data_IF_070933497361
#
_entry.id   IF_070933497361
#
_cell.length_a   1.000
_cell.length_b   1.000
_cell.length_c   1.000
_cell.angle_alpha   90.00
_cell.angle_beta   90.00
_cell.angle_gamma   90.00
#
_symmetry.space_group_name_H-M   'P 1'
#
loop_
_entity.id
_entity.type
_entity.pdbx_description
1 polymer ?
#
# COMPACT_ATOMS: atom_id res chain seq x y z
N UNK A 1 1.04 -19.65 4.83
CA UNK A 1 1.12 -18.91 3.64
C UNK A 1 2.31 -17.68 4.17
N UNK A 2 3.27 -17.17 3.31
CA UNK A 2 4.14 -16.64 3.77
C UNK A 2 4.08 -15.28 2.45
N UNK A 3 3.67 -13.52 3.03
CA UNK A 3 3.53 -12.38 1.91
C UNK A 3 4.25 -11.94 2.31
N UNK A 4 5.50 -10.85 0.83
CA UNK A 4 6.20 -9.72 1.43
C UNK A 4 5.68 -8.73 0.50
N UNK A 5 5.52 -7.53 1.24
CA UNK A 5 5.56 -6.25 0.61
C UNK A 5 6.98 -5.41 0.55
N UNK A 6 7.25 -5.18 -0.55
CA UNK A 6 8.57 -3.70 -0.33
C UNK A 6 8.40 -3.08 -1.90
N UNK A 7 8.33 -2.06 -1.21
CA UNK A 7 8.48 -0.96 -2.08
C UNK A 7 10.26 -0.63 -2.70
N UNK A 8 10.08 -1.02 -3.95
CA UNK A 8 11.61 -1.16 -4.23
C UNK A 8 12.37 0.40 -4.78
N UNK A 9 11.67 1.13 -4.66
CA UNK A 9 12.11 3.02 -5.36
C UNK A 9 12.76 2.73 -6.39
N UNK A 10 12.51 1.82 -7.66
CA UNK A 10 13.64 1.30 -9.06
C UNK A 10 14.17 -0.14 -8.66
N UNK A 11 12.76 -0.97 -9.35
CA UNK A 11 13.20 -2.62 -8.98
C UNK A 11 14.53 -2.64 -9.57
N UNK A 12 14.95 -2.30 -10.79
CA UNK A 12 16.66 -2.66 -10.95
C UNK A 12 17.70 -2.14 -10.15
N UNK A 13 17.59 -1.28 -9.26
CA UNK A 13 18.69 -0.39 -8.15
C UNK A 13 18.04 -1.33 -7.23
N UNK A 14 17.23 -2.12 -6.83
CA UNK A 14 16.99 -2.72 -5.75
C UNK A 14 17.81 -4.10 -5.84
N UNK A 15 17.71 -4.64 -7.91
CA UNK A 15 18.59 -5.55 -7.78
C UNK A 15 19.87 -5.47 -7.78
N UNK A 16 20.64 -4.75 -8.28
CA UNK A 16 22.01 -4.58 -7.80
C UNK A 16 22.16 -4.21 -6.83
N UNK A 17 21.35 -3.82 -5.36
CA UNK A 17 21.71 -4.38 -4.28
C UNK A 17 21.08 -6.08 -3.46
N UNK A 18 21.55 -6.34 -4.35
CA UNK A 18 20.89 -8.05 -3.92
C UNK A 18 19.55 -8.55 -3.42
N UNK A 19 18.50 -7.75 -4.10
CA UNK A 19 17.00 -7.66 -3.64
C UNK A 19 16.79 -9.16 -4.05
N UNK A 20 16.83 -10.13 -5.34
CA UNK A 20 16.32 -10.90 -5.64
C UNK A 20 17.50 -12.18 -5.16
N UNK A 21 18.43 -12.20 -4.70
CA UNK A 21 19.49 -12.72 -4.00
C UNK A 21 18.78 -13.23 -2.75
N UNK A 22 18.57 -11.99 -2.32
CA UNK A 22 17.90 -12.19 -0.66
C UNK A 22 16.12 -12.77 -0.85
N UNK A 23 15.54 -12.50 -1.94
CA UNK A 23 14.04 -13.11 -2.00
C UNK A 23 14.01 -14.24 -2.73
N UNK A 24 14.79 -14.86 -3.32
CA UNK A 24 14.90 -16.08 -3.24
C UNK A 24 15.12 -17.44 -2.11
N UNK A 25 15.98 -16.53 -1.06
CA UNK A 25 16.02 -17.08 0.22
C UNK A 25 14.66 -17.46 1.45
N UNK A 26 14.12 -16.41 0.66
CA UNK A 26 12.55 -16.09 2.05
C UNK A 26 11.55 -16.95 1.46
N UNK A 27 11.69 -17.74 0.28
CA UNK A 27 10.76 -18.67 0.08
C UNK A 27 9.20 -18.58 0.31
N UNK A 28 9.14 -17.17 0.38
CA UNK A 28 7.49 -16.43 -0.09
C UNK A 28 6.54 -17.20 -0.73
N UNK A 29 5.22 -17.58 -1.05
CA UNK A 29 4.47 -17.50 -1.56
C UNK A 29 3.66 -16.73 -2.60
N UNK A 30 3.53 -15.01 -2.03
CA UNK A 30 3.14 -13.97 -2.83
C UNK A 30 4.33 -12.72 -2.84
N UNK A 31 4.44 -12.31 -3.28
CA UNK A 31 5.66 -10.80 -3.18
C UNK A 31 4.59 -10.04 -3.90
N UNK A 32 4.34 -8.45 -3.25
CA UNK A 32 3.86 -7.74 -3.64
C UNK A 32 5.31 -6.62 -3.89
N UNK A 33 5.16 -5.97 -5.10
CA UNK A 33 6.22 -5.05 -5.02
C UNK A 33 5.47 -3.55 -5.43
N UNK A 34 6.01 -2.52 -5.29
CA UNK A 34 5.78 -0.89 -5.51
C UNK A 34 7.04 -0.72 -5.89
N UNK A 35 6.79 0.48 -6.93
CA UNK A 35 7.71 1.50 -7.14
C UNK A 35 8.87 1.18 -8.23
N UNK A 36 8.27 -0.36 -8.80
CA UNK A 36 9.18 -0.73 -9.91
C UNK A 36 9.95 0.23 -10.51
N UNK A 37 9.25 1.67 -11.07
CA UNK A 37 10.03 2.56 -11.66
C UNK A 37 10.65 1.89 -13.33
N UNK A 38 9.96 1.03 -13.51
CA UNK A 38 10.33 0.31 -15.07
C UNK A 38 9.48 -0.01 -15.56
N UNK A 39 9.36 0.22 -17.13
CA UNK A 39 8.60 -0.69 -18.28
C UNK A 39 8.88 -2.37 -18.13
N UNK A 40 7.59 -2.55 -17.97
CA UNK A 40 7.83 -4.65 -18.75
C UNK A 40 8.81 -4.33 -19.12
N UNK A 41 9.35 -4.01 -20.67
CA UNK A 41 10.00 -4.30 -21.72
C UNK A 41 11.39 -4.11 -21.51
N UNK A 42 11.65 -2.97 -20.75
CA UNK A 42 13.36 -3.17 -19.66
C UNK A 42 13.66 -4.26 -18.83
N UNK A 43 12.92 -5.15 -18.26
CA UNK A 43 13.09 -6.17 -17.20
C UNK A 43 13.36 -7.71 -18.09
N UNK A 44 14.07 -7.72 -19.19
CA UNK A 44 14.35 -8.95 -19.90
C UNK A 44 14.97 -9.88 -19.26
N UNK A 45 15.83 -9.64 -18.20
CA UNK A 45 16.21 -10.62 -17.50
C UNK A 45 15.85 -11.35 -16.50
N UNK A 46 16.06 -12.84 -16.84
CA UNK A 46 15.10 -13.49 -15.71
C UNK A 46 14.63 -13.49 -14.27
N UNK A 47 16.33 -12.55 -13.73
CA UNK A 47 15.68 -12.38 -12.13
C UNK A 47 14.87 -11.46 -12.23
N UNK A 48 14.32 -10.61 -12.98
CA UNK A 48 12.88 -10.31 -12.61
C UNK A 48 11.57 -10.98 -12.72
N UNK A 49 11.84 -12.27 -12.81
CA UNK A 49 10.59 -12.89 -13.42
C UNK A 49 10.88 -14.56 -12.26
N UNK A 50 10.69 -13.98 -10.97
CA UNK A 50 10.90 -15.21 -10.07
C UNK A 50 9.35 -16.26 -10.17
N UNK A 51 9.27 -16.96 -10.25
CA UNK A 51 8.16 -17.97 -10.54
C UNK A 51 7.09 -17.48 -11.23
N UNK A 52 5.72 -17.29 -11.13
CA UNK A 52 4.63 -16.43 -12.02
C UNK A 52 4.97 -15.32 -11.27
N UNK A 53 5.08 -14.11 -12.74
CA UNK A 53 5.43 -13.04 -12.16
C UNK A 53 4.51 -11.89 -13.27
N UNK A 54 4.07 -10.74 -12.59
CA UNK A 54 3.01 -10.29 -13.42
C UNK A 54 3.11 -8.50 -12.75
N UNK A 55 3.06 -7.67 -13.96
CA UNK A 55 3.74 -6.35 -13.85
C UNK A 55 2.24 -5.24 -14.05
N UNK A 56 2.22 -4.28 -13.89
CA UNK A 56 1.16 -3.01 -13.98
C UNK A 56 2.08 -2.00 -14.05
N UNK A 57 3.33 -1.78 -14.89
CA UNK A 57 3.94 -0.43 -15.78
C UNK A 57 2.85 0.99 -15.55
N UNK A 58 3.86 1.99 -14.85
CA UNK A 58 2.83 3.01 -15.66
C UNK A 58 3.18 3.66 -16.81
N UNK A 59 2.12 4.50 -17.48
CA UNK A 59 2.85 4.98 -18.63
C UNK A 59 3.68 6.00 -19.28
N UNK A 60 3.83 6.78 -17.81
CA UNK A 60 4.91 7.57 -17.42
C UNK A 60 5.90 6.28 -17.55
N UNK A 61 6.78 6.63 -18.43
CA UNK A 61 8.62 5.51 -18.30
C UNK A 61 9.43 6.35 -16.67
N UNK A 62 9.80 5.32 -15.89
CA UNK A 62 10.59 6.09 -14.94
C UNK A 62 9.59 6.49 -13.53
N UNK A 63 8.07 6.13 -13.61
CA UNK A 63 7.59 6.44 -12.53
C UNK A 63 6.72 4.92 -12.29
N UNK A 64 6.20 5.33 -10.52
CA UNK A 64 5.47 4.46 -9.96
C UNK A 64 5.44 2.66 -10.90
N UNK A 65 4.21 2.05 -10.55
CA UNK A 65 4.37 0.79 -10.78
C UNK A 65 4.44 -0.28 -9.81
N UNK A 66 3.87 -1.45 -10.23
CA UNK A 66 3.58 -2.55 -9.29
C UNK A 66 3.62 -3.98 -9.59
N UNK A 67 3.89 -4.63 -9.24
CA UNK A 67 3.92 -5.94 -9.20
C UNK A 67 3.86 -7.36 -8.35
N UNK A 68 3.56 -8.61 -9.03
CA UNK A 68 2.90 -9.78 -8.31
C UNK A 68 4.48 -10.75 -8.20
N UNK A 69 4.85 -11.67 -7.39
CA UNK A 69 5.54 -12.71 -7.84
C UNK A 69 4.79 -13.72 -7.02
N UNK A 70 4.43 -14.55 -7.72
CA UNK A 70 3.68 -15.92 -6.82
C UNK A 70 4.63 -17.32 -7.37
N UNK A 71 4.76 -17.76 -6.11
CA UNK A 71 5.36 -19.22 -6.26
C UNK A 71 4.52 -20.41 -6.87
N UNK A 72 3.31 -20.43 -6.74
CA UNK A 72 2.34 -20.80 -7.70
C UNK A 72 1.01 -19.91 -8.73
N UNK A 73 1.23 -20.83 -9.73
CA UNK A 73 -0.12 -19.85 -10.49
C UNK A 73 -1.47 -19.47 -9.73
N UNK A 74 -1.48 -18.11 -10.11
CA UNK A 74 -2.84 -17.79 -9.71
C UNK A 74 -3.86 -18.45 -10.57
N UNK A 75 -5.28 -18.52 -10.38
CA UNK A 75 -6.67 -18.82 -10.97
C UNK A 75 -6.47 -17.52 -11.83
N UNK A 76 -6.46 -16.08 -11.25
CA UNK A 76 -6.78 -14.98 -12.19
C UNK A 76 -5.87 -13.68 -11.71
N UNK A 77 -4.99 -12.96 -12.65
CA UNK A 77 -4.85 -11.96 -12.59
C UNK A 77 -5.46 -10.46 -12.80
N UNK A 78 -6.10 -9.76 -12.22
CA UNK A 78 -6.52 -8.48 -12.49
C UNK A 78 -5.70 -7.21 -12.01
N UNK A 79 -5.56 -6.19 -13.25
CA UNK A 79 -4.23 -5.32 -13.78
C UNK A 79 -5.17 -4.19 -13.79
N UNK A 80 -4.95 -3.68 -12.64
CA UNK A 80 -5.23 -2.21 -12.53
C UNK A 80 -6.94 -2.14 -12.06
N UNK A 81 -7.67 -1.16 -10.91
CA UNK A 81 -8.57 -0.91 -10.44
C UNK A 81 -9.90 -0.27 -11.18
N UNK A 82 -10.12 -0.51 -12.46
CA UNK A 82 -10.98 0.53 -13.38
C UNK A 82 -11.30 1.65 -13.06
N UNK A 83 -9.95 2.07 -12.71
CA UNK A 83 -9.71 3.70 -12.82
C UNK A 83 -8.40 3.89 -13.14
N UNK A 84 -9.06 4.82 -14.74
CA UNK A 84 -7.98 5.85 -15.90
C UNK A 84 -6.83 6.45 -15.05
N UNK A 85 -7.42 7.32 -14.52
CA UNK A 85 -6.40 8.16 -13.35
C UNK A 85 -5.50 7.68 -12.76
N UNK A 86 -5.58 6.21 -12.22
CA UNK A 86 -4.74 5.15 -11.31
C UNK A 86 -3.97 4.63 -12.23
N UNK A 87 -5.16 3.85 -13.20
CA UNK A 87 -4.30 2.41 -13.83
C UNK A 87 -3.45 3.01 -14.97
N UNK A 88 -3.03 4.17 -15.19
CA UNK A 88 -2.02 5.05 -16.00
C UNK A 88 -0.98 5.39 -15.34
N UNK A 89 -0.81 5.07 -13.89
CA UNK A 89 0.06 4.91 -13.65
C UNK A 89 1.11 3.65 -12.51
N UNK A 90 -0.04 2.58 -12.96
CA UNK A 90 0.68 1.38 -12.53
C UNK A 90 0.41 1.27 -10.66
N UNK A 91 -0.88 1.28 -10.45
CA UNK A 91 -0.82 1.46 -9.04
C UNK A 91 -1.39 0.48 -8.10
N UNK A 92 -1.96 -0.91 -9.20
CA UNK A 92 -3.22 -1.53 -8.47
C UNK A 92 -2.69 -3.15 -9.22
N UNK A 93 -2.04 -4.53 -8.44
CA UNK A 93 -2.52 -5.79 -9.37
C UNK A 93 -2.94 -6.60 -7.99
N UNK A 94 -3.90 -7.51 -9.10
CA UNK A 94 -4.40 -8.51 -7.83
C UNK A 94 -4.02 -9.90 -8.93
N UNK A 95 -3.75 -10.85 -7.48
CA UNK A 95 -3.98 -12.12 -8.09
C UNK A 95 -4.79 -12.56 -7.43
N UNK A 96 -5.85 -13.75 -7.88
CA UNK A 96 -6.40 -14.94 -6.66
C UNK A 96 -6.42 -16.10 -7.07
N UNK A 97 -6.53 -16.62 -5.73
CA UNK A 97 -5.84 -18.10 -5.54
C UNK A 97 -7.33 -18.34 -4.59
N UNK A 98 -8.63 -19.35 -4.93
CA UNK A 98 -9.33 -19.68 -4.88
C UNK A 98 -10.52 -18.31 -4.15
N UNK A 99 -10.53 -18.70 -3.38
CA UNK A 99 -11.77 -17.04 -2.23
C UNK A 99 -10.66 -16.53 -2.20
N UNK A 100 -9.10 -16.47 -1.86
CA UNK A 100 -8.10 -15.53 -1.48
C UNK A 100 -7.47 -14.47 -2.62
N UNK A 101 -7.62 -13.04 -2.24
CA UNK A 101 -7.29 -12.08 -3.34
C UNK A 101 -6.20 -12.08 -2.45
N UNK A 102 -4.75 -11.73 -3.16
CA UNK A 102 -3.80 -11.24 -2.81
C UNK A 102 -3.35 -9.64 -3.49
N UNK A 103 -3.19 -8.49 -2.81
CA UNK A 103 -3.09 -6.96 -3.78
C UNK A 103 -1.87 -6.33 -3.41
N UNK A 104 -1.09 -6.00 -4.48
CA UNK A 104 0.08 -5.18 -4.80
C UNK A 104 -0.58 -3.64 -4.92
N UNK A 105 -0.41 -2.99 -4.01
CA UNK A 105 -0.75 -1.55 -4.21
C UNK A 105 0.29 -0.83 -3.80
N UNK A 106 0.28 0.64 -4.60
CA UNK A 106 0.88 2.02 -4.57
C UNK A 106 0.30 2.65 -4.24
N UNK A 107 -0.48 3.21 -3.36
CA UNK A 107 -1.50 4.68 -3.07
C UNK A 107 -0.19 6.09 -3.36
N UNK A 108 -0.94 7.01 -4.02
CA UNK A 108 -0.27 8.11 -4.16
C UNK A 108 0.40 8.83 -3.24
N UNK A 109 1.30 9.41 -3.56
CA UNK A 109 2.01 10.36 -2.01
C UNK A 109 1.78 11.68 -2.41
N UNK A 110 1.42 12.37 -1.27
CA UNK A 110 1.23 14.15 -1.80
C UNK A 110 2.07 14.53 -1.58
N UNK A 111 3.64 14.12 -1.56
CA UNK A 111 4.06 15.20 -0.65
C UNK A 111 4.91 15.84 -1.88
N UNK A 112 5.40 16.16 -3.19
CA UNK A 112 5.74 16.77 -3.93
C UNK A 112 5.17 18.05 -4.22
N UNK A 113 3.62 18.29 -4.33
CA UNK A 113 2.62 19.66 -4.80
C UNK A 113 1.38 19.52 -4.71
N UNK A 114 0.68 20.64 -4.21
CA UNK A 114 -0.40 20.33 -3.91
C UNK A 114 -1.57 19.40 -4.80
N UNK A 115 -1.37 19.52 -6.20
CA UNK A 115 -1.91 18.68 -7.42
C UNK A 115 -1.82 17.22 -6.93
N UNK A 116 -1.13 16.46 -6.61
CA UNK A 116 -0.68 15.48 -5.75
C UNK A 116 -1.41 15.04 -4.61
N UNK A 117 -1.33 15.85 -3.44
CA UNK A 117 -2.44 15.78 -2.62
C UNK A 117 -4.08 15.58 -2.67
N UNK A 118 -3.86 16.21 -3.65
CA UNK A 118 -5.54 15.94 -4.33
C UNK A 118 -5.74 14.91 -5.21
N UNK A 119 -4.57 14.78 -5.76
CA UNK A 119 -4.97 12.92 -6.51
C UNK A 119 -4.67 12.24 -5.45
N UNK A 120 -4.53 12.01 -4.09
CA UNK A 120 -4.48 11.50 -3.03
C UNK A 120 -5.67 11.14 -2.66
N UNK A 121 -6.30 12.50 -2.33
CA UNK A 121 -7.14 12.37 -1.56
C UNK A 121 -8.51 11.70 -2.84
N UNK A 122 -8.37 12.18 -4.29
CA UNK A 122 -9.44 11.09 -5.05
C UNK A 122 -8.95 9.86 -5.14
N UNK A 123 -7.99 9.04 -4.81
CA UNK A 123 -7.93 7.43 -4.88
C UNK A 123 -8.08 7.32 -3.45
N UNK A 124 -8.07 7.54 -2.24
CA UNK A 124 -8.57 7.55 -1.29
C UNK A 124 -10.23 7.69 -1.31
N UNK A 125 -10.95 8.27 -1.46
CA UNK A 125 -12.51 8.28 -2.34
C UNK A 125 -12.72 7.34 -2.78
N UNK A 126 -11.91 6.87 -3.89
CA UNK A 126 -12.25 5.73 -4.56
C UNK A 126 -12.09 4.47 -3.83
N UNK A 127 -11.39 4.20 -3.02
CA UNK A 127 -11.47 3.29 -2.08
C UNK A 127 -12.46 3.41 -1.53
N UNK A 128 -12.85 4.40 -0.88
CA UNK A 128 -13.45 4.63 0.42
C UNK A 128 -13.92 6.22 0.82
N UNK A 129 -15.18 6.64 0.39
CA UNK A 129 -15.26 7.99 0.80
C UNK A 129 -15.25 8.25 1.89
N UNK A 130 -14.81 9.50 2.82
CA UNK A 130 -15.09 9.86 4.21
C UNK A 130 -16.81 10.06 4.34
N UNK A 131 -17.42 10.55 3.40
CA UNK A 131 -18.71 11.15 3.74
C UNK A 131 -19.95 10.28 3.98
N UNK A 132 -19.85 9.13 3.89
CA UNK A 132 -20.18 7.66 4.36
C UNK A 132 -20.39 7.33 6.18
N UNK A 133 -19.56 7.96 6.64
CA UNK A 133 -19.35 7.39 7.93
C UNK A 133 -20.05 8.34 8.67
N UNK A 134 -21.00 7.65 9.14
CA UNK A 134 -22.13 8.99 10.10
C UNK A 134 -21.64 9.22 11.84
N UNK A 135 -20.50 8.16 12.10
CA UNK A 135 -20.08 8.46 13.51
C UNK A 135 -18.65 8.97 14.15
N UNK A 136 -18.16 9.33 13.29
CA UNK A 136 -16.90 11.08 13.77
C UNK A 136 -17.75 11.97 13.94
N UNK A 137 -18.20 12.10 14.77
CA UNK A 137 -18.65 13.80 15.21
C UNK A 137 -17.84 14.42 16.26
N UNK A 138 -16.63 13.95 16.11
CA UNK A 138 -15.70 14.29 17.06
C UNK A 138 -13.69 14.16 16.33
N UNK A 139 -14.16 15.18 15.07
CA UNK A 139 -12.72 15.92 14.47
C UNK A 139 -13.55 17.22 14.87
N UNK A 140 -13.37 17.83 16.08
CA UNK A 140 -13.07 19.13 16.74
C UNK A 140 -11.89 19.24 15.91
N UNK A 141 -12.22 20.41 14.75
CA UNK A 141 -10.93 21.57 14.20
C UNK A 141 -10.66 21.19 12.43
N UNK A 142 -11.09 19.97 11.78
CA UNK A 142 -10.99 19.86 10.56
C UNK A 142 -12.71 20.11 9.35
N UNK A 143 -12.92 20.90 9.58
CA UNK A 143 -14.12 20.68 8.10
C UNK A 143 -13.16 20.46 6.87
N UNK A 144 -13.29 18.63 6.67
CA UNK A 144 -13.18 18.59 5.50
C UNK A 144 -13.87 18.57 4.31
N UNK A 145 -15.50 19.26 4.77
CA UNK A 145 -15.53 19.55 3.48
C UNK A 145 -14.74 21.36 2.84
N UNK A 146 -14.38 21.65 3.50
CA UNK A 146 -13.58 22.96 3.09
C UNK A 146 -12.37 22.40 2.60
N UNK A 147 -11.48 21.61 3.04
CA UNK A 147 -10.17 21.35 2.78
C UNK A 147 -10.60 20.05 0.93
N UNK A 148 -11.54 19.54 1.02
CA UNK A 148 -12.01 18.94 -0.03
C UNK A 148 -12.53 19.44 -1.33
N UNK A 149 -12.80 21.00 -1.15
CA UNK A 149 -14.10 21.65 -1.64
C UNK A 149 -14.89 21.10 -2.26
N UNK A 150 -15.98 21.80 -2.55
CA UNK A 150 -17.51 21.28 -3.06
C UNK A 150 -16.99 21.38 -4.55
N UNK A 151 -16.05 20.46 -4.80
CA UNK A 151 -15.93 19.77 -6.08
C UNK A 151 -17.18 18.88 -7.16
N UNK A 152 -17.79 20.21 -7.64
CA UNK A 152 -18.97 20.02 -8.55
C UNK A 152 -18.53 19.11 -9.73
N UNK A 153 -17.32 18.52 -9.80
CA UNK A 153 -16.62 18.12 -10.92
C UNK A 153 -16.53 16.00 -10.36
N UNK A 154 -17.65 15.67 -10.40
CA UNK A 154 -17.09 14.36 -10.31
C UNK A 154 -16.51 13.80 -11.36
N UNK A 155 -15.64 13.34 -11.34
CA UNK A 155 -14.60 12.92 -12.28
C UNK A 155 -15.28 12.07 -13.81
N UNK A 156 -15.01 12.74 -14.94
CA UNK A 156 -15.91 11.78 -16.11
C UNK A 156 -15.71 9.62 -15.70
N UNK A 157 -14.79 9.64 -14.81
CA UNK A 157 -14.48 8.24 -14.91
C UNK A 157 -15.25 7.58 -13.56
N UNK A 158 -16.42 8.05 -12.71
CA UNK A 158 -17.12 7.77 -12.00
C UNK A 158 -17.70 6.46 -12.26
N UNK A 159 -17.44 5.44 -11.67
CA UNK A 159 -18.52 4.01 -12.21
C UNK A 159 -19.71 4.52 -12.02
N UNK A 160 -20.45 3.73 -12.86
CA UNK A 160 -22.15 3.67 -12.95
C UNK A 160 -22.72 3.39 -11.51
N UNK A 161 -21.89 2.32 -10.93
CA UNK A 161 -22.25 1.75 -9.89
C UNK A 161 -21.82 2.31 -8.61
N UNK A 162 -22.50 2.34 -7.62
CA UNK A 162 -22.42 3.71 -6.55
C UNK A 162 -21.45 2.73 -5.19
N UNK A 163 -20.71 1.73 -5.98
CA UNK A 163 -20.33 1.08 -4.47
C UNK A 163 -18.85 1.29 -4.83
N UNK A 164 -18.16 2.41 -3.84
CA UNK A 164 -16.58 2.49 -3.81
C UNK A 164 -15.84 1.06 -3.56
N UNK A 165 -14.70 1.01 -3.61
CA UNK A 165 -13.72 -0.54 -3.70
C UNK A 165 -13.87 -1.17 -2.14
N UNK A 166 -13.79 -0.31 -1.34
CA UNK A 166 -13.98 -1.46 -0.26
C UNK A 166 -15.04 -2.10 -0.05
N UNK A 167 -15.88 -1.55 -0.29
CA UNK A 167 -17.56 -1.91 -0.52
C UNK A 167 -17.97 -3.03 -1.27
N UNK A 168 -17.26 -3.03 -2.40
CA UNK A 168 -17.02 -3.84 -3.65
C UNK A 168 -16.47 -5.18 -2.82
N UNK A 169 -14.85 -5.10 -2.20
CA UNK A 169 -14.91 -5.99 -1.87
C UNK A 169 -15.11 -6.62 -0.53
N UNK A 170 -15.95 -6.34 0.46
CA UNK A 170 -16.81 -6.91 0.80
C UNK A 170 -17.84 -7.50 0.35
N UNK A 171 -18.39 -7.05 -0.48
CA UNK A 171 -19.92 -7.58 -1.24
C UNK A 171 -19.40 -8.58 -1.70
N UNK A 172 -18.17 -8.60 -2.50
CA UNK A 172 -18.07 -10.21 -3.22
C UNK A 172 -17.77 -11.69 -2.26
N UNK A 173 -17.31 -11.37 -1.12
CA UNK A 173 -17.44 -12.27 -0.27
C UNK A 173 -15.92 -13.10 -0.24
N UNK A 174 -15.20 -12.58 -0.54
CA UNK A 174 -13.66 -12.94 -1.01
C UNK A 174 -12.59 -12.12 0.29
N UNK A 175 -11.64 -12.95 0.33
CA UNK A 175 -10.94 -12.78 1.25
C UNK A 175 -10.06 -12.19 0.73
N UNK A 176 -9.53 -10.67 1.36
CA UNK A 176 -8.16 -9.87 0.57
C UNK A 176 -7.46 -9.85 1.78
N UNK A 177 -5.85 -9.72 1.14
CA UNK A 177 -5.09 -9.07 1.56
C UNK A 177 -4.14 -8.13 0.85
N UNK A 178 -4.50 -6.49 1.15
CA UNK A 178 -4.17 -5.88 0.24
C UNK A 178 -2.49 -5.18 1.34
N UNK A 179 -1.44 -5.74 -0.12
CA UNK A 179 0.03 -5.29 0.51
C UNK A 179 0.26 -3.83 -0.03
N UNK A 180 1.21 -3.29 0.28
CA UNK A 180 1.56 -2.45 0.02
C UNK A 180 1.70 -1.17 0.46
N UNK A 181 2.29 -0.02 -0.34
CA UNK A 181 2.80 1.11 0.45
C UNK A 181 1.55 2.37 0.16
N UNK A 182 0.96 2.46 1.35
CA UNK A 182 -0.06 3.27 1.67
C UNK A 182 0.08 5.04 1.69
N UNK A 183 1.32 5.25 1.87
CA UNK A 183 1.84 6.59 1.66
C UNK A 183 1.55 7.21 3.25
N UNK A 184 0.66 6.77 4.20
CA UNK A 184 0.22 7.17 5.40
C UNK A 184 0.83 6.57 6.54
N UNK A 185 1.20 6.87 8.02
CA UNK A 185 1.20 6.88 8.84
C UNK A 185 0.48 7.31 10.09
N UNK A 186 -0.17 5.92 10.27
CA UNK A 186 -1.56 5.72 10.98
C UNK A 186 -1.65 6.17 12.04
N UNK A 187 -0.76 6.07 12.79
CA UNK A 187 -0.76 6.16 14.85
C UNK A 187 0.28 7.23 14.65
N UNK A 188 0.33 8.00 16.41
CA UNK A 188 1.63 8.76 16.60
C UNK A 188 2.95 7.86 16.42
N UNK A 189 2.83 6.02 17.15
CA UNK A 189 3.86 5.49 16.75
C UNK A 189 4.36 5.05 15.75
N UNK A 190 3.56 5.63 14.37
CA UNK A 190 3.89 5.05 13.28
C UNK A 190 5.15 5.99 13.03
N UNK A 191 5.33 6.98 13.71
CA UNK A 191 6.52 7.81 12.79
C UNK A 191 7.33 8.65 14.04
N UNK A 192 8.69 8.53 14.19
CA UNK A 192 9.17 9.15 14.59
C UNK A 192 8.92 10.51 15.42
N UNK A 193 8.50 11.04 14.49
CA UNK A 193 8.58 12.73 15.13
C UNK A 193 7.12 13.45 14.44
N UNK A 194 6.30 12.77 15.04
CA UNK A 194 4.66 12.90 14.79
C UNK A 194 4.45 14.33 15.09
N UNK A 195 5.08 14.94 16.38
CA UNK A 195 4.91 16.74 16.59
C UNK A 195 4.97 17.61 15.70
N UNK A 196 5.95 17.49 15.19
CA UNK A 196 6.28 18.14 13.97
C UNK A 196 6.12 17.96 12.72
N UNK A 197 5.62 16.48 12.15
CA UNK A 197 4.88 16.15 11.08
C UNK A 197 3.52 16.21 10.71
N UNK A 198 2.91 16.88 11.80
CA UNK A 198 1.17 16.79 11.74
C UNK A 198 0.51 17.27 10.26
N UNK A 199 1.40 18.78 10.03
CA UNK A 199 1.13 19.16 8.76
C UNK A 199 1.40 18.36 7.72
N UNK A 200 2.38 17.21 7.20
CA UNK A 200 2.94 16.70 6.37
C UNK A 200 2.56 15.87 5.36
N UNK A 201 2.27 15.35 4.66
CA UNK A 201 1.28 14.42 3.42
C UNK A 201 1.90 13.27 4.22
N UNK A 202 1.24 12.37 4.16
CA UNK A 202 1.69 10.89 4.93
C UNK A 202 0.98 10.87 6.51
N UNK A 203 0.67 12.32 6.94
CA UNK A 203 -0.02 12.27 8.67
C UNK A 203 -0.51 13.11 8.71
N UNK A 204 -1.20 13.85 7.64
CA UNK A 204 -2.55 14.60 7.55
C UNK A 204 -3.50 14.28 8.94
N UNK A 205 -4.30 14.70 9.44
CA UNK A 205 -5.30 14.60 10.41
C UNK A 205 -6.65 13.67 9.42
N UNK A 206 -6.84 14.21 8.83
CA UNK A 206 -7.41 13.36 7.42
C UNK A 206 -7.59 12.08 6.78
N UNK A 207 -5.89 12.14 6.66
CA UNK A 207 -5.14 10.82 6.07
C UNK A 207 -5.34 9.89 7.21
N UNK A 208 -5.38 9.97 8.29
CA UNK A 208 -5.23 9.78 9.31
C UNK A 208 -6.71 9.01 9.55
N UNK A 209 -7.79 9.96 9.66
CA UNK A 209 -9.10 9.84 10.03
C UNK A 209 -9.45 8.62 8.82
N UNK A 210 -8.84 8.74 7.55
CA UNK A 210 -9.41 8.00 6.86
C UNK A 210 -9.29 6.40 6.96
N UNK A 211 -7.60 6.29 7.49
CA UNK A 211 -7.55 4.50 8.32
C UNK A 211 -8.15 4.49 9.32
N UNK A 212 -8.58 5.29 9.96
CA UNK A 212 -9.40 4.41 11.33
C UNK A 212 -10.91 4.57 10.92
N UNK A 213 -11.42 4.96 10.00
CA UNK A 213 -12.68 4.84 9.00
C UNK A 213 -12.70 3.22 8.69
N UNK A 214 -11.40 3.24 7.89
CA UNK A 214 -11.03 1.77 7.92
C UNK A 214 -10.77 0.17 8.96
N UNK A 215 -10.64 0.79 9.70
CA UNK A 215 -10.31 -0.33 10.98
C UNK A 215 -11.31 -0.24 11.51
N UNK A 216 -11.86 0.61 12.03
CA UNK A 216 -13.10 0.79 12.94
C UNK A 216 -14.17 0.56 12.42
N UNK A 217 -14.74 0.92 11.56
CA UNK A 217 -16.02 1.10 11.33
C UNK A 217 -16.45 -0.34 9.85
N UNK A 218 -15.42 -0.46 9.03
CA UNK A 218 -15.17 -1.77 7.90
C UNK A 218 -14.72 -2.86 8.37
N UNK A 219 -13.83 -2.73 9.02
CA UNK A 219 -13.39 -3.98 10.21
C UNK A 219 -12.11 -4.40 9.43
N UNK A 220 -11.57 -3.61 8.86
CA UNK A 220 -10.42 -4.09 8.11
C UNK A 220 -9.17 -4.38 9.07
N UNK A 221 -8.24 -5.04 8.81
CA UNK A 221 -7.49 -5.41 9.88
C UNK A 221 -5.73 -4.93 9.39
N UNK A 222 -4.97 -4.07 10.12
CA UNK A 222 -3.89 -3.95 9.98
C UNK A 222 -3.08 -5.06 10.49
N UNK A 223 -2.59 -5.85 9.40
CA UNK A 223 -1.94 -7.27 10.23
C UNK A 223 -0.37 -7.06 10.87
N UNK A 224 0.11 -6.32 10.50
CA UNK A 224 1.18 -6.44 11.27
C UNK A 224 0.87 -6.18 13.03
N UNK A 225 -0.40 -5.39 13.24
CA UNK A 225 -0.65 -4.88 14.44
C UNK A 225 -1.70 -5.79 15.16
N UNK A 226 -1.83 -7.15 14.48
CA UNK A 226 -2.32 -8.45 14.85
C UNK A 226 -1.16 -9.05 16.26
N UNK A 227 -0.58 -8.96 16.12
CA UNK A 227 0.78 -9.34 17.12
C UNK A 227 0.96 -7.99 18.11
N UNK A 228 1.79 -8.26 19.19
CA UNK A 228 3.04 -7.26 19.80
C UNK A 228 3.90 -6.64 19.13
N UNK A 229 4.06 -5.79 18.72
CA UNK A 229 5.00 -4.76 18.09
C UNK A 229 6.01 -4.37 19.32
N UNK A 230 7.96 -4.40 18.64
CA UNK A 230 8.63 -3.61 19.41
C UNK A 230 8.35 -2.07 18.97
N UNK A 231 8.36 -0.61 19.66
CA UNK A 231 8.33 0.43 19.91
C UNK A 231 9.39 1.01 18.49
N UNK A 232 8.88 1.82 17.58
CA UNK A 232 9.58 2.21 16.62
C UNK A 232 10.18 1.52 15.60
N UNK A 233 8.90 0.40 15.28
CA UNK A 233 8.91 -0.50 14.13
C UNK A 233 8.21 0.37 13.00
N UNK A 234 9.47 0.83 12.00
CA UNK A 234 9.01 2.14 10.71
C UNK A 234 9.68 0.97 9.62
N UNK A 235 8.81 0.96 8.29
CA UNK A 235 9.19 0.74 6.91
C UNK A 235 9.89 1.60 6.17
N UNK A 236 9.75 2.69 6.37
CA UNK A 236 10.41 3.88 5.19
C UNK A 236 10.91 4.67 6.10
N UNK A 237 12.61 5.25 5.62
CA UNK A 237 13.22 6.00 6.03
C UNK A 237 13.88 7.58 4.85
N UNK A 238 13.12 8.58 4.78
CA UNK A 238 14.30 9.75 3.90
C UNK A 238 15.36 9.53 3.98
N UNK A 239 16.04 9.51 2.73
CA UNK A 239 17.32 9.58 1.94
C UNK A 239 18.38 11.11 2.73
N UNK A 240 17.39 11.78 3.26
CA UNK A 240 18.35 12.79 3.99
C UNK A 240 19.03 12.86 5.47
N UNK A 241 19.82 13.12 5.50
CA UNK A 241 20.73 12.83 6.69
C UNK A 241 20.39 12.26 7.37
N UNK A 242 20.93 11.49 8.32
CA UNK A 242 20.91 10.26 8.81
C UNK A 242 19.71 9.80 9.64
N UNK A 243 18.87 9.51 8.36
CA UNK A 243 17.31 9.36 8.73
C UNK A 243 17.25 7.63 9.23
N UNK A 244 17.61 7.19 8.64
CA UNK A 244 17.46 5.48 8.82
C UNK A 244 18.65 4.97 9.84
N UNK A 245 20.07 5.83 10.34
CA UNK A 245 20.76 5.49 11.06
C UNK A 245 20.19 5.43 12.59
N UNK A 246 19.88 6.81 12.48
CA UNK A 246 18.82 7.34 13.73
C UNK A 246 17.51 6.64 14.23
N UNK A 247 16.80 5.79 13.37
CA UNK A 247 15.92 5.04 12.95
C UNK A 247 14.69 6.51 13.00
N UNK A 248 14.97 7.22 12.42
CA UNK A 248 14.31 8.52 12.25
C UNK A 248 12.98 8.36 11.09
N UNK A 249 12.38 7.34 11.42
CA UNK A 249 11.34 6.52 10.25
C UNK A 249 9.74 6.40 10.43
N UNK A 250 9.01 6.26 9.35
CA UNK A 250 7.84 6.15 9.20
C UNK A 250 7.27 4.82 8.42
N UNK A 251 5.92 4.03 9.50
CA UNK A 251 5.77 2.88 9.02
C UNK A 251 4.69 3.33 7.95
N UNK A 252 4.81 2.61 6.57
CA UNK A 252 3.38 3.94 5.68
C UNK A 252 3.08 2.30 4.89
N UNK A 253 3.91 1.00 5.00
CA UNK A 253 3.76 0.13 4.29
C UNK A 253 3.30 -0.99 5.28
N UNK A 254 1.74 -1.55 4.99
CA UNK A 254 0.62 -2.28 5.19
C UNK A 254 0.70 -4.07 4.68
N UNK A 255 0.43 -4.72 4.82
CA UNK A 255 -1.04 -5.61 4.84
C UNK A 255 -2.11 -5.45 5.44
N UNK A 256 -2.95 -4.89 4.51
CA UNK A 256 -4.50 -4.93 5.51
C UNK A 256 -5.46 -6.24 4.75
N UNK A 257 -5.97 -6.93 5.94
CA UNK A 257 -6.56 -7.61 5.79
C UNK A 257 -8.27 -7.48 5.87
N UNK A 258 -9.14 -8.36 4.83
CA UNK A 258 -10.64 -7.96 5.20
C UNK A 258 -11.09 -8.71 6.50
N UNK A 259 -11.83 -8.39 6.90
CA UNK A 259 -12.57 -8.86 8.36
C UNK A 259 -12.33 -10.64 8.67
N UNK A 260 -12.55 -11.14 7.59
CA UNK A 260 -12.84 -12.67 7.80
C UNK A 260 -11.21 -13.43 7.80
N UNK A 261 -10.44 -12.52 7.90
CA UNK A 261 -8.79 -13.10 8.04
C UNK A 261 -8.03 -12.43 9.39
N UNK A 262 -9.08 -12.06 10.19
CA UNK A 262 -8.47 -11.86 11.65
C UNK A 262 -8.53 -13.07 12.58
N UNK A 263 -6.76 -13.11 13.10
CA UNK A 263 -6.41 -13.72 13.64
C UNK A 263 -5.40 -15.12 12.58
N UNK A 264 -5.23 -14.63 12.06
CA UNK A 264 -4.33 -15.75 11.04
C UNK A 264 -3.21 -15.31 10.80
N UNK A 265 -2.83 -14.25 11.37
CA UNK A 265 -1.27 -13.84 11.63
C UNK A 265 -0.43 -14.63 12.34
N UNK A 266 0.74 -15.30 11.54
CA UNK A 266 1.68 -15.72 12.41
C UNK A 266 2.62 -15.18 12.95
N UNK A 267 2.75 -14.11 11.99
CA UNK A 267 4.65 -13.82 12.19
C UNK A 267 4.65 -12.25 11.51
N UNK A 268 5.22 -11.46 12.16
CA UNK A 268 5.63 -10.10 11.37
C UNK A 268 6.74 -10.12 10.86
N UNK A 269 7.67 -9.59 10.38
CA UNK A 269 8.73 -9.25 10.18
C UNK A 269 9.07 -7.63 9.45
N UNK A 270 9.91 -7.00 9.81
CA UNK A 270 10.17 -5.54 9.11
C UNK A 270 11.73 -5.96 8.73
N UNK A 271 12.25 -6.08 7.44
CA UNK A 271 13.50 -6.57 7.69
C UNK A 271 14.53 -5.46 7.20
N UNK A 272 15.86 -5.34 7.43
CA UNK A 272 16.20 -4.25 7.86
C UNK A 272 17.65 -4.71 8.05
N UNK A 273 18.25 -5.87 7.78
CA UNK A 273 19.59 -6.36 7.53
C UNK A 273 20.33 -5.80 6.50
N UNK A 274 19.45 -5.81 5.32
CA UNK A 274 19.99 -5.11 4.32
C UNK A 274 19.38 -4.34 3.27
N UNK A 275 20.19 -3.16 2.73
CA UNK A 275 18.91 -2.24 2.19
C UNK A 275 19.02 -1.90 0.86
N UNK A 276 17.83 -2.44 0.90
CA UNK A 276 17.53 -2.13 -1.24
C UNK A 276 16.79 -1.29 -1.45
N UNK A 277 15.77 -0.82 -0.73
CA UNK A 277 15.43 0.90 -0.79
C UNK A 277 15.67 1.26 -0.11
N UNK A 278 15.25 3.00 0.10
CA UNK A 278 14.41 3.51 1.52
C UNK A 278 13.20 2.62 1.99
N UNK A 279 12.34 2.04 1.44
CA UNK A 279 11.52 1.14 2.38
C UNK A 279 12.26 0.00 3.02
N UNK A 280 11.93 -0.72 3.94
CA UNK A 280 12.72 -1.81 4.16
C UNK A 280 10.84 -2.88 3.99
N UNK A 281 12.08 -4.28 3.10
CA UNK A 281 10.59 -5.28 3.06
C UNK A 281 9.73 -5.87 4.68
N UNK A 282 8.31 -5.59 4.57
CA UNK A 282 7.58 -6.27 5.56
C UNK A 282 7.39 -7.63 5.25
N UNK A 283 7.17 -8.69 6.28
CA UNK A 283 6.90 -10.10 5.87
C UNK A 283 5.97 -10.58 6.85
N UNK A 284 4.85 -11.17 6.13
CA UNK A 284 3.80 -11.50 7.08
C UNK A 284 3.73 -13.15 7.14
N UNK A 285 3.68 -14.50 8.17
CA UNK A 285 2.99 -15.49 7.98
C UNK A 285 2.04 -15.59 8.40
N UNK A 286 1.21 -16.18 7.66
CA UNK A 286 -0.39 -16.55 7.85
C UNK A 286 -0.89 -17.42 8.26
N UNK A 287 -1.56 -18.25 8.44
CA UNK A 287 -2.53 -19.63 8.68
C UNK A 287 -3.55 -19.26 8.13
N UNK A 288 -3.51 -19.28 6.72
CA UNK A 288 -4.60 -19.91 5.83
C UNK A 288 -5.11 -21.29 5.39
#
# INVERSE_FOLDING_TARGET
MKIITANTNGIRSAAKKGFFDWLEKQDADVVCIQETKAQVHQLEDPIFHPGFSYYHDAIKKGYSGVALYCKTEPDEVIVGMANEEFDCEGRYIEARFGNLSVISLYMPSGSAKEERQQTKYRCMDYFMPLEKTSKHETMQDVDVKELLGESNNTPPFAKPDSSFLIQQMLDSGRDYIICGDWNIAHKNEDIKNWKGNKKNSGFLPEERAWLDVLFDDYKFIDAFRELDQEEHSYTWWSNRGQAYANNTGWRIDYHILSPSLKGTVEKTEIYKDQKFSDHAPLIIDYKL
#
